data_IF_655288530638
#
_entry.id   IF_655288530638
#
_cell.length_a   1.000
_cell.length_b   1.000
_cell.length_c   1.000
_cell.angle_alpha   90.00
_cell.angle_beta   90.00
_cell.angle_gamma   90.00
#
_symmetry.space_group_name_H-M   'P 1'
#
loop_
_entity.id
_entity.type
_entity.pdbx_description
1 polymer ?
#
# COMPACT_ATOMS: atom_id res chain seq x y z
N UNK A 1 4.54 7.89 -36.90
CA UNK A 1 4.96 6.77 -35.90
C UNK A 1 4.46 6.23 -34.88
N UNK A 2 3.75 4.94 -35.48
CA UNK A 2 2.59 4.56 -34.14
C UNK A 2 3.68 3.49 -33.28
N UNK A 3 3.60 3.72 -31.89
CA UNK A 3 4.44 2.77 -31.05
C UNK A 3 3.83 1.81 -31.45
N UNK A 4 5.12 0.83 -31.00
CA UNK A 4 4.04 -0.64 -31.03
C UNK A 4 3.37 -1.06 -30.35
N UNK A 5 2.21 -1.96 -29.91
CA UNK A 5 1.46 -2.67 -29.71
C UNK A 5 2.04 -3.34 -28.42
N UNK A 6 2.48 -3.09 -27.15
CA UNK A 6 3.13 -3.75 -26.46
C UNK A 6 1.98 -4.85 -25.79
N UNK A 7 2.16 -6.26 -25.51
CA UNK A 7 1.26 -6.64 -25.33
C UNK A 7 0.41 -6.38 -23.67
N UNK A 8 -0.79 -5.89 -23.16
CA UNK A 8 -1.27 -5.83 -22.30
C UNK A 8 -0.94 -6.85 -21.48
N UNK A 9 -0.39 -6.93 -20.43
CA UNK A 9 -0.06 -8.08 -19.01
C UNK A 9 -1.59 -7.98 -19.14
N UNK A 10 -2.14 -9.91 -18.35
CA UNK A 10 -3.23 -10.22 -18.05
C UNK A 10 -3.92 -9.58 -16.60
N UNK A 11 -4.96 -9.33 -16.83
CA UNK A 11 -5.42 -8.98 -15.19
C UNK A 11 -5.24 -9.68 -13.91
N UNK A 12 -4.96 -11.14 -14.46
CA UNK A 12 -4.51 -12.24 -13.75
C UNK A 12 -2.99 -12.18 -12.99
N UNK A 13 -2.04 -11.67 -14.02
CA UNK A 13 -1.00 -11.54 -13.67
C UNK A 13 -0.97 -9.98 -12.83
N UNK A 14 -1.23 -8.88 -13.21
CA UNK A 14 -1.56 -7.58 -12.60
C UNK A 14 -2.40 -7.56 -10.95
N UNK A 15 -3.18 -8.54 -10.87
CA UNK A 15 -3.63 -9.33 -9.45
C UNK A 15 -2.70 -9.50 -8.76
N UNK A 16 -1.70 -10.68 -8.93
CA UNK A 16 -1.07 -11.35 -8.15
C UNK A 16 -0.03 -10.24 -7.45
N UNK A 17 0.42 -8.95 -8.57
CA UNK A 17 1.34 -8.36 -8.00
C UNK A 17 0.41 -7.39 -6.92
N UNK A 18 -0.96 -6.97 -7.57
CA UNK A 18 -1.51 -6.03 -6.44
C UNK A 18 -1.36 -6.81 -4.92
N UNK A 19 -1.74 -8.25 -5.46
CA UNK A 19 -1.83 -9.16 -3.78
C UNK A 19 -0.95 -9.18 -3.10
N UNK A 20 0.30 -9.01 -3.78
CA UNK A 20 1.48 -9.00 -3.11
C UNK A 20 2.00 -7.95 -2.00
N UNK A 21 1.58 -6.35 -3.08
CA UNK A 21 1.88 -5.11 -2.97
C UNK A 21 0.94 -5.16 -1.42
N UNK A 22 -0.34 -5.40 -1.28
CA UNK A 22 -1.32 -5.31 -0.21
C UNK A 22 -0.89 -6.30 1.21
N UNK A 23 -0.11 -7.60 0.82
CA UNK A 23 0.08 -8.46 1.98
C UNK A 23 1.56 -7.34 2.63
N UNK A 24 2.32 -6.94 1.55
CA UNK A 24 3.15 -6.22 2.24
C UNK A 24 3.39 -4.85 2.90
N UNK A 25 1.61 -4.17 2.47
CA UNK A 25 0.78 -3.21 3.06
C UNK A 25 0.49 -3.90 4.61
N UNK A 26 -0.15 -4.70 4.38
CA UNK A 26 -0.89 -4.99 5.83
C UNK A 26 0.47 -5.39 6.52
N UNK A 27 1.16 -6.00 6.09
CA UNK A 27 2.70 -5.93 7.24
C UNK A 27 3.22 -4.71 8.07
N UNK A 28 2.91 -3.40 6.91
CA UNK A 28 3.35 -2.39 7.80
C UNK A 28 2.42 -1.54 8.66
N UNK A 29 1.49 -2.19 8.49
CA UNK A 29 0.17 -1.80 9.06
C UNK A 29 0.22 -2.76 10.36
N UNK A 30 0.17 -3.77 10.62
CA UNK A 30 0.34 -4.16 11.72
C UNK A 30 1.38 -3.65 12.83
N UNK A 31 2.48 -3.53 12.05
CA UNK A 31 3.77 -3.38 12.49
C UNK A 31 3.61 -2.00 13.48
N UNK A 32 3.04 -1.16 12.87
CA UNK A 32 2.94 0.04 13.10
C UNK A 32 2.02 0.09 14.35
N UNK A 33 0.89 -0.63 14.20
CA UNK A 33 -0.23 -0.86 15.21
C UNK A 33 0.36 -1.26 16.76
N UNK A 34 1.85 -2.40 16.66
CA UNK A 34 2.31 -2.96 17.57
C UNK A 34 3.52 -2.23 18.17
N UNK A 35 3.87 -1.11 17.16
CA UNK A 35 5.07 -0.27 17.55
C UNK A 35 4.72 1.04 18.33
N UNK A 36 3.33 1.41 17.54
CA UNK A 36 2.80 2.57 18.56
C UNK A 36 1.60 1.76 19.95
N UNK A 37 1.23 0.70 19.72
CA UNK A 37 0.88 -0.13 21.61
C UNK A 37 2.08 -0.02 22.50
N UNK A 38 3.15 -0.66 21.94
CA UNK A 38 4.42 -1.07 22.40
C UNK A 38 4.96 0.65 23.08
N UNK A 39 4.78 1.72 22.36
CA UNK A 39 4.84 2.76 22.89
C UNK A 39 4.09 3.56 23.52
N UNK A 40 3.26 3.41 23.53
CA UNK A 40 1.89 3.63 24.68
C UNK A 40 2.04 3.10 26.14
N UNK A 41 2.82 2.00 25.88
CA UNK A 41 2.76 0.89 27.29
C UNK A 41 3.77 1.56 27.94
N UNK A 42 4.83 2.14 27.53
CA UNK A 42 5.83 2.80 27.52
C UNK A 42 5.70 3.78 28.98
N UNK A 43 5.55 4.04 30.11
CA UNK A 43 5.87 5.19 31.37
C UNK A 43 6.62 6.00 30.79
N UNK A 44 7.41 5.79 29.76
CA UNK A 44 8.99 7.09 29.66
C UNK A 44 7.83 7.97 28.22
N UNK A 45 8.37 9.17 28.20
CA UNK A 45 7.79 10.10 27.48
C UNK A 45 8.59 10.00 26.08
N UNK A 46 7.31 9.97 25.35
CA UNK A 46 8.42 10.07 23.82
C UNK A 46 9.09 11.22 23.42
N UNK A 47 10.30 11.16 22.81
CA UNK A 47 10.95 12.06 22.00
C UNK A 47 10.67 12.72 21.10
N UNK A 48 11.29 13.70 20.47
CA UNK A 48 10.34 14.47 19.74
C UNK A 48 11.02 13.83 18.42
N UNK A 49 11.95 13.21 18.17
CA UNK A 49 12.64 12.14 17.36
C UNK A 49 11.60 10.62 16.68
N UNK A 50 11.25 10.32 17.81
CA UNK A 50 10.40 9.34 18.14
C UNK A 50 9.24 9.43 17.57
N UNK A 51 8.57 10.79 18.03
CA UNK A 51 7.15 11.44 17.28
C UNK A 51 7.02 11.75 15.95
N UNK A 52 8.32 12.58 15.58
CA UNK A 52 8.47 12.87 14.03
C UNK A 52 8.43 11.77 13.27
N UNK A 53 9.11 10.24 13.69
CA UNK A 53 9.31 9.34 12.79
C UNK A 53 7.41 8.42 12.63
N UNK A 54 7.24 8.41 14.20
CA UNK A 54 5.87 8.14 14.25
C UNK A 54 4.77 9.04 13.14
N UNK A 55 4.85 10.26 13.03
CA UNK A 55 3.95 10.66 12.37
C UNK A 55 4.54 11.00 10.84
N UNK A 56 5.77 10.39 9.99
CA UNK A 56 5.73 10.28 9.19
C UNK A 56 5.48 9.00 8.77
N UNK A 57 5.85 8.06 9.35
CA UNK A 57 5.52 6.56 8.70
C UNK A 57 3.84 6.57 8.83
N UNK A 58 3.00 6.98 9.62
CA UNK A 58 1.32 7.10 9.53
C UNK A 58 1.45 7.90 8.40
N UNK A 59 1.85 8.83 7.76
CA UNK A 59 1.87 9.58 6.69
C UNK A 59 1.95 8.82 5.47
N UNK A 60 3.18 7.51 5.55
CA UNK A 60 3.46 6.85 4.27
C UNK A 60 2.27 5.55 4.21
N UNK A 61 1.43 5.20 5.64
CA UNK A 61 0.38 4.17 5.90
C UNK A 61 -0.37 4.51 4.48
N UNK A 62 -0.73 6.16 4.78
CA UNK A 62 -1.83 6.82 4.26
C UNK A 62 -1.77 6.84 2.82
N UNK A 63 -0.74 6.80 2.15
CA UNK A 63 -0.07 7.25 1.24
C UNK A 63 -0.72 6.24 0.37
N UNK A 64 0.27 4.85 0.90
CA UNK A 64 0.17 3.39 0.57
C UNK A 64 -1.00 3.08 -0.03
N UNK A 65 -2.21 3.26 0.86
CA UNK A 65 -3.74 3.00 1.18
C UNK A 65 -3.68 3.38 0.23
N UNK A 66 -3.90 4.80 -0.41
CA UNK A 66 -4.05 5.50 -1.76
C UNK A 66 -3.63 5.43 -2.82
N UNK A 67 -2.63 4.69 -2.94
CA UNK A 67 -1.85 3.86 -4.31
C UNK A 67 -2.43 2.48 -4.38
N UNK A 68 -2.66 2.20 -3.51
CA UNK A 68 -3.17 0.31 -3.36
C UNK A 68 -4.60 0.45 -3.66
N UNK A 69 -5.59 1.72 -3.40
CA UNK A 69 -6.98 1.97 -3.69
C UNK A 69 -6.44 2.13 -5.17
N UNK A 70 -6.10 2.99 -5.90
CA UNK A 70 -5.94 3.15 -7.24
C UNK A 70 -5.76 2.13 -8.25
N UNK A 71 -4.54 1.24 -7.79
CA UNK A 71 -4.11 0.65 -8.46
C UNK A 71 -5.08 -0.83 -8.55
N UNK A 72 -6.42 -0.82 -7.61
CA UNK A 72 -7.54 -1.80 -7.90
C UNK A 72 -8.40 -1.02 -8.53
N UNK A 73 -8.59 -0.15 -8.46
CA UNK A 73 -9.72 0.82 -9.44
C UNK A 73 -9.05 0.66 -10.99
N UNK A 74 -8.07 0.92 -11.29
CA UNK A 74 -7.39 -0.06 -12.53
C UNK A 74 -7.57 -1.17 -12.76
N UNK A 75 -7.45 -1.98 -11.84
CA UNK A 75 -7.58 -3.57 -12.22
C UNK A 75 -8.77 -4.10 -12.21
N UNK A 76 -10.14 -2.94 -11.90
CA UNK A 76 -11.21 -3.27 -11.85
C UNK A 76 -11.41 -2.69 -13.23
N UNK A 77 -11.15 -1.61 -13.45
CA UNK A 77 -11.54 -1.16 -14.77
C UNK A 77 -11.25 -2.40 -16.02
N UNK A 78 -9.91 -2.46 -15.93
CA UNK A 78 -8.94 -3.33 -16.83
C UNK A 78 -9.66 -4.99 -16.81
N UNK A 79 -10.47 -5.34 -16.11
CA UNK A 79 -11.08 -6.79 -15.70
C UNK A 79 -12.10 -6.63 -16.50
N UNK A 80 -13.05 -5.13 -16.43
CA UNK A 80 -14.50 -4.72 -17.08
C UNK A 80 -14.44 -4.75 -18.76
N UNK A 81 -12.95 -4.36 -18.83
CA UNK A 81 -12.58 -4.40 -20.36
C UNK A 81 -12.16 -5.52 -20.94
N UNK A 82 -11.89 -6.39 -20.35
CA UNK A 82 -11.26 -8.22 -20.66
C UNK A 82 -13.09 -9.12 -21.08
N UNK A 83 -13.93 -8.39 -20.69
CA UNK A 83 -15.18 -9.23 -20.75
C UNK A 83 -15.95 -9.07 -21.95
N UNK A 84 -15.73 -7.75 -22.65
CA UNK A 84 -16.17 -7.40 -23.92
C UNK A 84 -15.35 -8.18 -25.12
#
# INVERSE_FOLDING_TARGET
MSKPDQPQQPVSVDLLYFYDDFVDFQSRCAFFCDATTALMKSDQPLDKATLEGMHQHAGQIKAGLNTLKQQLQQLRHKAEQAED
#
